data_IF_517844919169
#
_entry.id   IF_517844919169
#
_cell.length_a   1.000
_cell.length_b   1.000
_cell.length_c   1.000
_cell.angle_alpha   90.00
_cell.angle_beta   90.00
_cell.angle_gamma   90.00
#
_symmetry.space_group_name_H-M   'P 1'
#
loop_
_entity.id
_entity.type
_entity.pdbx_description
1 polymer ?
#
# COMPACT_ATOMS: atom_id res chain seq x y z
N UNK A 1 -17.80 -29.95 18.86
CA UNK A 1 -16.12 -29.98 18.51
C UNK A 1 -15.92 -29.85 20.12
N UNK A 2 -14.98 -30.68 19.98
CA UNK A 2 -14.64 -31.04 21.11
C UNK A 2 -13.20 -30.16 21.21
N UNK A 3 -12.79 -29.68 22.26
CA UNK A 3 -11.60 -28.51 22.19
C UNK A 3 -10.34 -29.57 23.15
N UNK A 4 -9.60 -29.52 22.62
CA UNK A 4 -8.35 -30.11 22.93
C UNK A 4 -7.16 -29.35 23.46
N UNK A 5 -7.15 -29.46 25.27
CA UNK A 5 -6.97 -28.95 25.87
C UNK A 5 -5.22 -28.91 26.03
N UNK A 6 -4.74 -28.39 24.75
CA UNK A 6 -3.18 -27.75 24.98
C UNK A 6 -2.75 -26.19 24.41
N UNK A 7 -3.05 -25.50 25.52
CA UNK A 7 -3.00 -24.29 25.66
C UNK A 7 -1.83 -22.88 25.01
N UNK A 8 -0.38 -24.00 24.80
CA UNK A 8 0.75 -23.71 24.89
C UNK A 8 0.95 -22.61 23.80
N UNK A 9 0.52 -23.33 22.22
CA UNK A 9 0.98 -22.95 21.44
C UNK A 9 -0.63 -22.11 20.59
N UNK A 10 -1.46 -22.42 20.70
CA UNK A 10 -2.58 -21.39 20.02
C UNK A 10 -3.46 -20.70 20.41
N UNK A 11 -3.50 -19.22 19.85
CA UNK A 11 -4.16 -17.97 20.33
C UNK A 11 -5.85 -18.54 19.93
N UNK A 12 -6.51 -18.53 20.41
CA UNK A 12 -8.11 -18.78 20.31
C UNK A 12 -8.46 -17.19 20.34
N UNK A 13 -9.28 -17.23 19.41
CA UNK A 13 -9.86 -16.12 19.34
C UNK A 13 -11.26 -15.92 19.14
N UNK A 14 -12.49 -15.72 20.29
CA UNK A 14 -13.64 -15.52 19.73
C UNK A 14 -14.38 -14.38 19.05
N UNK A 15 -14.71 -15.02 18.03
CA UNK A 15 -15.63 -13.79 16.81
C UNK A 15 -16.59 -13.51 17.21
N UNK A 16 -17.20 -12.27 18.20
CA UNK A 16 -18.86 -12.78 18.17
C UNK A 16 -18.92 -11.76 17.09
N UNK A 17 -20.05 -11.96 15.95
CA UNK A 17 -21.26 -11.07 15.27
C UNK A 17 -22.44 -11.36 15.24
N UNK A 18 -23.41 -10.35 15.57
CA UNK A 18 -24.64 -10.21 15.96
C UNK A 18 -24.81 -10.67 16.74
N UNK A 19 -24.18 -11.52 18.07
CA UNK A 19 -24.42 -11.62 19.31
C UNK A 19 -24.16 -13.29 19.46
N UNK A 20 -23.81 -14.12 17.72
CA UNK A 20 -23.46 -15.07 18.04
C UNK A 20 -21.78 -15.64 17.80
N UNK A 21 -21.62 -16.10 18.61
CA UNK A 21 -19.90 -16.95 18.68
C UNK A 21 -19.55 -17.45 17.48
N UNK A 22 -18.54 -17.53 17.13
CA UNK A 22 -18.08 -17.55 15.91
C UNK A 22 -16.71 -18.20 16.42
N UNK A 23 -16.39 -19.31 16.51
CA UNK A 23 -15.08 -19.64 17.02
C UNK A 23 -13.74 -19.47 15.45
N UNK A 24 -12.32 -18.51 15.98
CA UNK A 24 -11.48 -19.04 15.21
C UNK A 24 -10.22 -19.35 15.49
N UNK A 25 -10.15 -20.61 14.86
CA UNK A 25 -8.34 -20.67 15.34
C UNK A 25 -7.32 -20.09 15.06
N UNK A 26 -6.45 -19.30 15.07
CA UNK A 26 -4.89 -18.94 14.75
C UNK A 26 -3.93 -20.09 14.65
N UNK A 27 -4.20 -20.64 13.86
CA UNK A 27 -2.59 -21.53 13.37
C UNK A 27 -0.93 -20.39 13.18
N UNK A 28 -0.51 -21.02 13.52
CA UNK A 28 1.23 -20.36 13.63
C UNK A 28 1.22 -20.08 12.23
N UNK A 29 0.49 -20.60 11.02
CA UNK A 29 1.16 -20.37 9.73
C UNK A 29 -0.27 -20.38 8.80
N UNK A 30 -0.79 -19.16 8.74
CA UNK A 30 -2.00 -18.82 8.22
C UNK A 30 -3.35 -18.43 8.36
N UNK A 31 -4.17 -17.36 8.55
CA UNK A 31 -5.81 -17.17 8.43
C UNK A 31 -6.45 -17.89 7.43
N UNK A 32 -7.62 -18.55 7.64
CA UNK A 32 -8.17 -18.87 6.49
C UNK A 32 -9.27 -18.25 6.62
N UNK A 33 -9.98 -17.25 5.82
CA UNK A 33 -10.87 -16.78 6.15
C UNK A 33 -12.33 -17.83 5.42
N UNK A 34 -13.28 -18.13 6.38
CA UNK A 34 -14.80 -17.98 5.50
C UNK A 34 -15.46 -16.67 5.06
N UNK A 35 -15.57 -16.83 3.61
CA UNK A 35 -16.76 -15.62 3.65
C UNK A 35 -17.71 -15.63 4.15
N UNK A 36 -18.23 -14.34 5.36
CA UNK A 36 -19.31 -13.85 5.65
C UNK A 36 -19.95 -13.33 4.66
N UNK A 37 -20.62 -13.73 4.02
CA UNK A 37 -21.98 -12.97 2.82
C UNK A 37 -22.87 -12.07 4.23
N UNK A 38 -23.26 -11.21 3.86
CA UNK A 38 -23.46 -10.01 4.72
C UNK A 38 -23.27 -9.37 5.67
N UNK A 39 -22.18 -9.12 6.37
CA UNK A 39 -21.91 -8.34 7.12
C UNK A 39 -20.97 -7.06 7.28
N UNK A 40 -21.60 -6.12 7.37
CA UNK A 40 -20.50 -4.52 7.20
C UNK A 40 -19.38 -4.31 8.72
N UNK A 41 -20.06 -4.96 9.69
CA UNK A 41 -18.78 -4.66 10.21
C UNK A 41 -19.01 -5.72 11.58
N UNK A 42 -17.74 -6.20 11.89
CA UNK A 42 -17.59 -7.01 12.74
C UNK A 42 -16.49 -6.50 14.52
N UNK A 43 -16.74 -7.10 15.16
CA UNK A 43 -15.60 -6.62 16.20
C UNK A 43 -14.90 -8.51 16.81
N UNK A 44 -13.68 -8.32 16.75
CA UNK A 44 -12.85 -9.60 16.92
C UNK A 44 -12.47 -9.64 18.43
N UNK A 45 -12.97 -10.43 19.60
CA UNK A 45 -12.21 -10.22 20.90
C UNK A 45 -11.16 -11.14 20.88
N UNK A 46 -10.00 -10.76 20.91
CA UNK A 46 -8.76 -11.01 21.37
C UNK A 46 -8.87 -11.74 22.98
N UNK A 47 -8.12 -13.24 23.18
CA UNK A 47 -8.10 -13.84 24.53
C UNK A 47 -7.49 -13.11 25.96
N UNK A 48 -7.17 -11.68 25.73
CA UNK A 48 -7.17 -10.52 26.76
C UNK A 48 -7.79 -9.33 27.24
N UNK A 49 -9.43 -9.46 26.20
CA UNK A 49 -9.96 -8.61 26.48
C UNK A 49 -9.67 -7.53 25.67
N UNK A 50 -8.31 -7.55 24.55
CA UNK A 50 -8.26 -6.79 23.35
C UNK A 50 -9.27 -6.67 22.74
N UNK A 51 -9.91 -5.74 22.08
CA UNK A 51 -10.66 -5.69 21.05
C UNK A 51 -9.73 -5.34 19.84
N UNK A 52 -10.39 -5.98 18.46
CA UNK A 52 -9.67 -5.62 17.51
C UNK A 52 -11.31 -5.53 16.66
N UNK A 53 -11.00 -3.90 15.96
CA UNK A 53 -11.90 -3.51 15.03
C UNK A 53 -12.02 -3.97 13.66
N UNK A 54 -12.88 -4.37 13.25
CA UNK A 54 -12.86 -4.44 11.79
C UNK A 54 -14.21 -3.91 10.73
N UNK A 55 -13.88 -3.02 10.19
CA UNK A 55 -14.67 -2.43 9.30
C UNK A 55 -14.65 -1.70 7.88
N UNK A 56 -15.66 -2.51 6.72
CA UNK A 56 -15.56 -2.16 5.38
C UNK A 56 -16.43 -0.95 5.40
N UNK A 57 -15.28 0.25 4.40
CA UNK A 57 -16.40 1.60 3.88
C UNK A 57 -16.33 1.15 3.12
N UNK A 58 -17.08 2.89 2.15
CA UNK A 58 -17.01 3.09 0.41
C UNK A 58 -16.39 4.17 0.71
N UNK A 59 -15.32 5.11 0.05
CA UNK A 59 -14.57 5.69 0.25
C UNK A 59 -15.20 6.83 -0.25
N UNK A 60 -15.80 7.08 -0.95
CA UNK A 60 -16.33 8.63 -2.12
C UNK A 60 -17.57 8.69 -1.23
N UNK A 61 -18.43 7.68 -0.43
CA UNK A 61 -19.77 7.56 -0.40
C UNK A 61 -20.51 6.68 0.47
N UNK A 62 -22.14 6.37 0.99
CA UNK A 62 -22.25 5.70 1.39
C UNK A 62 -21.91 3.88 0.89
N UNK A 63 -22.05 4.21 -0.49
CA UNK A 63 -21.87 2.84 -0.95
C UNK A 63 -21.27 2.93 -2.38
N UNK A 64 -20.24 1.52 -2.53
CA UNK A 64 -19.15 2.23 -4.14
C UNK A 64 -20.48 1.85 -5.06
N UNK A 65 -19.77 2.84 -5.98
CA UNK A 65 -20.15 2.84 -7.22
C UNK A 65 -19.74 2.24 -8.51
N UNK A 66 -19.89 2.59 -10.37
CA UNK A 66 -19.13 2.13 -11.15
C UNK A 66 -17.91 3.26 -11.23
N UNK A 67 -18.55 4.73 -11.05
CA UNK A 67 -17.96 6.21 -11.17
C UNK A 67 -17.00 5.97 -9.91
N UNK A 68 -17.57 5.47 -8.59
CA UNK A 68 -16.25 5.48 -7.85
C UNK A 68 -16.27 4.16 -6.70
N UNK A 69 -15.52 2.93 -7.63
CA UNK A 69 -15.58 2.15 -7.33
C UNK A 69 -14.55 1.41 -5.67
N UNK A 70 -13.83 2.75 -4.82
CA UNK A 70 -12.78 2.21 -4.09
C UNK A 70 -13.26 2.22 -3.00
N UNK A 71 -13.15 1.26 -2.08
CA UNK A 71 -13.59 0.99 -0.84
C UNK A 71 -12.29 0.93 0.31
N UNK A 72 -12.49 0.60 1.39
CA UNK A 72 -11.16 0.66 2.39
C UNK A 72 -11.71 -0.42 3.71
N UNK A 73 -10.71 -0.83 4.04
CA UNK A 73 -10.64 -1.81 5.47
C UNK A 73 -10.40 -1.43 6.51
N UNK A 74 -11.10 -1.18 7.56
CA UNK A 74 -10.43 -0.26 8.94
C UNK A 74 -9.67 -1.74 9.76
N UNK A 75 -8.63 -1.67 9.95
CA UNK A 75 -8.03 -2.53 11.03
C UNK A 75 -7.76 -1.69 12.53
N UNK A 76 -8.51 -1.29 13.24
CA UNK A 76 -8.17 -1.19 14.51
C UNK A 76 -7.77 -1.17 15.75
N UNK A 77 -7.44 -0.77 17.14
CA UNK A 77 -7.64 -1.48 18.28
C UNK A 77 -7.74 -0.17 19.40
N UNK A 78 -7.71 -0.74 20.20
CA UNK A 78 -9.00 0.14 21.18
C UNK A 78 -7.44 1.23 21.93
N UNK A 79 -8.21 2.63 22.36
CA UNK A 79 -7.05 3.69 22.51
C UNK A 79 -5.62 2.89 23.58
N UNK A 80 -4.87 4.03 23.12
CA UNK A 80 -3.54 3.89 24.30
C UNK A 80 -3.53 4.17 25.70
N UNK A 81 -4.30 3.21 27.09
CA UNK A 81 -4.52 4.42 28.16
C UNK A 81 -3.21 4.62 28.87
N UNK A 82 -1.79 4.70 28.29
CA UNK A 82 -0.72 5.54 28.82
C UNK A 82 -0.66 6.59 27.46
N UNK A 83 -1.00 6.46 26.55
CA UNK A 83 -0.95 7.89 25.93
C UNK A 83 -1.62 9.10 25.85
N UNK A 84 -1.60 10.32 25.45
CA UNK A 84 -2.27 11.50 25.86
C UNK A 84 -3.37 11.15 24.06
N UNK A 85 -4.67 11.39 25.29
CA UNK A 85 -5.87 11.35 24.18
C UNK A 85 -5.83 9.51 23.78
N UNK A 86 -5.03 8.51 23.96
CA UNK A 86 -5.18 7.34 23.63
C UNK A 86 -4.64 7.38 21.87
N UNK A 87 -4.47 8.40 21.10
CA UNK A 87 -4.41 8.20 20.37
C UNK A 87 -3.16 7.42 19.55
N UNK A 88 -3.63 6.85 18.41
CA UNK A 88 -2.11 6.06 17.48
C UNK A 88 -1.91 6.43 16.67
N UNK A 89 -0.52 6.61 15.93
CA UNK A 89 -0.72 6.90 14.72
C UNK A 89 -1.53 6.08 13.46
N UNK A 90 -1.78 6.30 12.62
CA UNK A 90 -2.21 5.69 11.27
C UNK A 90 -1.40 5.07 10.18
N UNK A 91 -1.80 3.80 9.66
CA UNK A 91 -0.77 3.89 8.51
C UNK A 91 -2.03 3.67 7.32
N UNK A 92 -2.08 4.24 6.07
CA UNK A 92 -3.05 3.46 5.00
C UNK A 92 -2.05 2.71 4.01
N UNK A 93 -2.54 1.50 3.69
CA UNK A 93 -1.55 0.56 2.74
C UNK A 93 -2.33 0.46 1.63
N UNK A 94 -1.26 0.54 0.51
CA UNK A 94 -1.34 0.61 -0.97
C UNK A 94 -1.15 -0.68 -1.47
N UNK A 95 -1.41 -1.78 -2.09
CA UNK A 95 -0.96 -2.83 -2.48
C UNK A 95 -0.62 -2.65 -3.78
N UNK A 96 0.50 -3.25 -4.40
CA UNK A 96 0.68 -3.14 -5.74
C UNK A 96 -0.29 -4.05 -6.66
N UNK A 97 0.08 -4.39 -7.83
CA UNK A 97 -0.70 -4.80 -8.98
C UNK A 97 -0.72 -4.33 -10.09
N UNK A 98 0.04 -3.88 -10.78
CA UNK A 98 0.43 -3.08 -11.83
C UNK A 98 -1.11 -2.62 -12.53
N UNK A 99 -1.83 -1.87 -11.22
CA UNK A 99 -3.10 -0.84 -11.73
C UNK A 99 -3.99 -2.14 -12.32
N UNK A 100 -3.81 -3.15 -12.50
CA UNK A 100 -5.00 -3.68 -12.93
C UNK A 100 -5.99 -4.85 -11.97
N UNK A 101 -5.51 -4.75 -10.86
CA UNK A 101 -5.73 -5.52 -9.28
C UNK A 101 -4.86 -5.43 -8.40
N UNK A 102 -5.33 -5.47 -7.00
CA UNK A 102 -4.21 -5.20 -6.23
C UNK A 102 -3.57 -6.57 -5.48
N UNK A 103 -2.89 -7.13 -5.16
CA UNK A 103 -1.95 -8.12 -4.82
C UNK A 103 -2.48 -8.44 -3.06
N UNK A 104 -3.10 -9.25 -2.98
CA UNK A 104 -3.60 -9.20 -1.75
C UNK A 104 -2.26 -9.32 -0.48
N UNK A 105 -1.65 -10.56 -0.76
CA UNK A 105 -0.31 -10.31 0.20
C UNK A 105 0.49 -9.61 0.51
N UNK A 106 -0.04 -8.13 -0.13
CA UNK A 106 0.74 -6.91 0.12
C UNK A 106 -0.31 -5.96 0.76
N UNK A 107 -1.47 -6.15 1.26
CA UNK A 107 -2.52 -6.00 1.81
C UNK A 107 -2.63 -5.93 3.19
N UNK A 108 -3.40 -7.28 3.99
CA UNK A 108 -3.80 -7.55 5.42
C UNK A 108 -2.60 -7.80 5.92
N UNK A 109 -1.70 -8.59 5.36
CA UNK A 109 -0.07 -9.16 6.23
C UNK A 109 0.34 -7.78 6.39
N UNK A 110 0.23 -7.26 5.67
CA UNK A 110 1.40 -5.72 6.63
C UNK A 110 0.17 -5.01 7.04
N UNK A 111 -0.74 -4.81 7.07
CA UNK A 111 -2.00 -4.17 8.10
C UNK A 111 -1.94 -5.22 9.50
N UNK A 112 -1.79 -6.36 9.31
CA UNK A 112 -1.69 -7.02 10.93
C UNK A 112 -0.32 -6.42 11.35
N UNK A 113 1.10 -6.25 10.46
CA UNK A 113 2.34 -6.04 10.93
C UNK A 113 2.21 -4.71 11.55
N UNK A 114 1.87 -3.93 11.10
CA UNK A 114 1.32 -2.41 11.83
C UNK A 114 0.77 -2.18 12.66
N UNK A 115 -0.42 -2.68 12.81
CA UNK A 115 -1.52 -2.97 14.47
C UNK A 115 -0.57 -3.76 15.37
N UNK A 116 0.12 -5.20 14.98
CA UNK A 116 1.09 -5.23 16.18
C UNK A 116 1.65 -4.10 16.81
N UNK A 117 2.31 -3.04 15.64
CA UNK A 117 3.16 -2.63 16.12
C UNK A 117 3.00 -0.88 16.28
N UNK A 118 1.48 -1.03 16.72
CA UNK A 118 0.42 0.02 17.36
C UNK A 118 -0.28 1.19 16.85
N UNK A 119 -0.44 0.74 15.26
CA UNK A 119 -1.24 1.83 14.46
C UNK A 119 -2.52 1.11 14.43
N UNK A 120 -3.27 2.33 14.29
CA UNK A 120 -4.48 2.64 13.12
C UNK A 120 -4.08 1.84 11.69
N UNK A 121 -4.65 0.82 11.07
CA UNK A 121 -4.95 0.64 9.68
C UNK A 121 -5.65 0.54 8.77
N UNK A 122 -5.21 0.87 8.43
CA UNK A 122 -6.40 1.29 6.63
C UNK A 122 -5.80 0.60 5.72
N UNK A 123 -6.55 -0.14 5.00
CA UNK A 123 -6.42 -0.94 3.88
C UNK A 123 -7.25 -0.59 2.37
N UNK A 124 -6.04 0.43 2.03
CA UNK A 124 -6.48 1.09 0.81
C UNK A 124 -7.10 0.27 -0.74
N UNK A 125 -8.07 -0.27 -1.13
CA UNK A 125 -8.53 -0.51 -2.42
C UNK A 125 -8.96 0.50 -3.25
N UNK A 126 -7.88 1.14 -3.83
CA UNK A 126 -8.21 1.88 -4.74
C UNK A 126 -9.00 1.44 -5.97
N UNK A 127 -8.96 2.71 -7.34
CA UNK A 127 -9.32 1.77 -8.54
C UNK A 127 -8.63 1.32 -9.15
N UNK A 128 -8.61 0.04 -9.49
CA UNK A 128 -8.39 -0.58 -10.71
C UNK A 128 -8.77 -0.39 -11.91
N UNK A 129 -7.87 -1.23 -13.15
CA UNK A 129 -8.32 -1.20 -14.69
C UNK A 129 -9.22 -2.59 -14.49
N UNK A 130 -10.08 -3.13 -13.58
CA UNK A 130 -11.08 -4.43 -13.09
C UNK A 130 -12.29 -3.72 -12.87
N UNK A 131 -12.36 -2.24 -12.30
CA UNK A 131 -13.00 -1.82 -11.31
C UNK A 131 -13.32 0.16 -11.66
N UNK A 132 -12.58 -0.04 -12.68
CA UNK A 132 -12.50 1.61 -13.07
C UNK A 132 -11.19 2.17 -14.00
N UNK A 133 -11.44 3.32 -14.32
CA UNK A 133 -9.90 4.31 -14.43
C UNK A 133 -9.11 4.40 -13.67
N UNK A 134 -8.25 3.94 -14.33
CA UNK A 134 -6.74 3.53 -13.56
C UNK A 134 -5.98 5.18 -14.24
N UNK A 135 -6.17 5.96 -15.00
CA UNK A 135 -5.75 6.78 -15.92
C UNK A 135 -5.62 7.65 -14.56
N UNK A 136 -4.30 7.96 -14.66
CA UNK A 136 -3.19 9.52 -13.13
C UNK A 136 -4.35 10.43 -14.20
N UNK A 137 -4.83 11.15 -12.86
CA UNK A 137 -4.84 11.00 -11.64
C UNK A 137 -5.45 10.25 -10.59
N UNK A 138 -6.66 9.21 -11.00
CA UNK A 138 -7.34 8.70 -10.34
C UNK A 138 -7.13 7.90 -9.00
N UNK A 139 -6.25 7.00 -9.36
CA UNK A 139 -5.78 5.86 -7.96
C UNK A 139 -5.49 6.84 -6.84
N UNK A 140 -4.25 8.12 -7.38
CA UNK A 140 -3.84 8.97 -6.28
C UNK A 140 -5.04 10.13 -5.84
N UNK A 141 -5.82 10.35 -6.14
CA UNK A 141 -7.08 10.62 -6.03
C UNK A 141 -7.84 9.61 -4.75
N UNK A 142 -8.12 8.95 -4.78
CA UNK A 142 -8.44 7.23 -4.12
C UNK A 142 -7.56 7.84 -2.72
N UNK A 143 -6.00 7.71 -3.09
CA UNK A 143 -5.28 8.21 -1.46
C UNK A 143 -5.29 9.04 -0.70
N UNK A 144 -5.34 10.11 -1.73
CA UNK A 144 -5.80 11.52 -1.39
C UNK A 144 -7.06 11.47 -0.38
N UNK A 145 -8.30 11.09 -1.20
CA UNK A 145 -9.36 10.94 -0.41
C UNK A 145 -9.11 10.32 1.29
N UNK A 146 -8.50 9.16 1.17
CA UNK A 146 -8.44 7.96 2.06
C UNK A 146 -7.47 9.03 3.01
N UNK A 147 -6.47 9.61 2.46
CA UNK A 147 -5.91 10.27 4.14
C UNK A 147 -6.60 11.54 4.38
N UNK A 148 -7.16 12.47 3.67
CA UNK A 148 -8.14 13.19 4.35
C UNK A 148 -8.84 12.40 5.09
N UNK A 149 -10.04 11.33 4.64
CA UNK A 149 -10.90 10.55 5.63
C UNK A 149 -10.25 10.56 6.87
N UNK A 150 -8.84 9.65 7.18
CA UNK A 150 -8.43 9.53 8.12
C UNK A 150 -8.16 10.49 9.34
N UNK A 151 -7.56 11.62 8.69
CA UNK A 151 -7.77 13.07 10.01
C UNK A 151 -9.39 13.30 10.02
N UNK A 152 -10.17 13.42 9.03
CA UNK A 152 -11.75 13.95 9.50
C UNK A 152 -12.49 13.07 10.49
N UNK A 153 -11.92 11.83 10.58
CA UNK A 153 -12.45 10.39 11.53
C UNK A 153 -11.21 10.11 12.67
N UNK A 154 -10.45 11.17 12.67
CA UNK A 154 -9.08 10.64 13.89
C UNK A 154 -9.41 10.77 15.38
N UNK A 155 -10.80 11.45 15.33
CA UNK A 155 -11.00 11.05 17.07
C UNK A 155 -12.18 9.67 17.22
N UNK A 156 -12.72 9.31 15.87
CA UNK A 156 -13.78 8.52 16.21
C UNK A 156 -12.89 7.11 15.87
N UNK A 157 -11.62 7.18 15.13
CA UNK A 157 -10.80 5.97 15.08
C UNK A 157 -9.41 5.80 15.94
N UNK A 158 -9.97 6.99 16.81
CA UNK A 158 -8.80 7.18 17.91
C UNK A 158 -7.08 7.42 17.96
N UNK A 159 -7.34 7.80 16.32
CA UNK A 159 -5.83 8.17 15.36
C UNK A 159 -5.53 9.59 15.82
N UNK A 160 -3.79 9.52 15.33
CA UNK A 160 -3.23 11.29 15.99
C UNK A 160 -3.28 11.21 14.04
N UNK A 161 -3.86 12.68 14.15
CA UNK A 161 -4.49 13.06 12.70
C UNK A 161 -3.27 13.64 12.25
N UNK A 162 -1.88 14.18 13.17
CA UNK A 162 -0.54 14.58 12.48
C UNK A 162 0.68 13.24 12.11
N UNK A 163 0.19 12.21 12.77
CA UNK A 163 0.94 10.78 12.22
C UNK A 163 0.23 10.05 11.40
N UNK A 164 0.33 10.57 10.38
CA UNK A 164 -0.48 9.40 9.26
C UNK A 164 0.78 9.30 8.19
N UNK A 165 1.11 8.06 8.33
CA UNK A 165 1.40 7.37 7.07
C UNK A 165 0.75 6.78 6.00
N UNK A 166 1.80 6.65 4.96
CA UNK A 166 1.15 6.03 3.83
C UNK A 166 2.43 4.65 3.61
N UNK A 167 1.97 3.75 2.98
CA UNK A 167 2.75 2.19 3.03
C UNK A 167 2.16 1.79 1.39
N UNK A 168 3.47 1.69 0.36
CA UNK A 168 2.79 1.40 -1.05
C UNK A 168 3.93 0.60 -1.61
N UNK A 169 3.31 -0.65 -2.09
CA UNK A 169 4.43 -1.64 -2.98
C UNK A 169 4.32 -1.75 -4.32
N UNK A 170 5.42 -1.51 -5.56
CA UNK A 170 4.94 -1.77 -6.81
C UNK A 170 4.29 -0.55 -7.07
N UNK A 171 2.79 -0.59 -7.84
CA UNK A 171 2.29 0.47 -8.13
C UNK A 171 1.77 1.00 -7.37
N UNK A 172 0.95 0.31 -6.38
CA UNK A 172 0.68 1.16 -5.08
C UNK A 172 1.54 2.10 -4.12
N UNK A 173 3.20 1.83 -4.66
CA UNK A 173 4.22 2.81 -4.26
C UNK A 173 4.33 3.92 -5.53
N UNK A 174 4.24 3.85 -6.48
CA UNK A 174 3.91 5.08 -7.39
C UNK A 174 2.73 6.08 -7.11
N UNK A 175 1.28 5.36 -6.86
CA UNK A 175 0.46 6.35 -6.39
C UNK A 175 0.63 6.82 -4.84
N UNK A 176 1.49 5.91 -3.93
CA UNK A 176 2.15 6.74 -2.45
C UNK A 176 2.85 7.92 -3.16
N UNK A 177 4.24 7.80 -3.67
CA UNK A 177 4.98 8.83 -4.30
C UNK A 177 4.74 10.00 -5.02
N UNK A 178 3.34 9.45 -5.87
CA UNK A 178 2.88 10.88 -6.45
C UNK A 178 2.35 11.38 -5.26
N UNK A 179 1.20 10.95 -4.13
CA UNK A 179 0.59 11.85 -3.70
C UNK A 179 2.18 12.42 -2.90
N UNK A 180 2.91 12.16 -2.08
CA UNK A 180 4.00 12.38 -1.21
C UNK A 180 4.63 13.28 -1.82
N UNK A 181 4.83 13.64 -3.47
CA UNK A 181 5.24 14.58 -4.32
C UNK A 181 4.64 15.96 -4.62
N UNK A 182 3.68 15.68 -4.92
CA UNK A 182 2.55 16.33 -5.30
C UNK A 182 1.17 17.44 -4.19
N UNK A 183 1.11 16.98 -3.23
CA UNK A 183 -0.05 16.97 -2.25
C UNK A 183 -0.36 18.46 -2.56
N UNK A 184 0.52 19.21 -2.99
CA UNK A 184 0.72 20.89 -2.65
C UNK A 184 -0.07 21.18 -3.70
N UNK A 185 1.20 20.64 -5.12
CA UNK A 185 1.02 21.14 -6.32
C UNK A 185 -0.41 20.25 -7.67
N UNK A 186 -0.21 19.16 -7.22
CA UNK A 186 -1.27 18.17 -8.35
C UNK A 186 -2.41 19.12 -7.85
N UNK A 187 -3.27 17.94 -8.64
CA UNK A 187 -4.54 18.39 -8.51
C UNK A 187 -5.31 17.26 -7.44
N UNK A 188 -5.03 16.69 -6.74
CA UNK A 188 -5.21 15.72 -5.73
C UNK A 188 -5.94 16.36 -4.28
N UNK A 189 -5.89 17.45 -4.21
CA UNK A 189 -6.69 17.95 -3.28
C UNK A 189 -7.65 18.46 -3.87
N UNK A 190 -8.19 19.06 -4.98
CA UNK A 190 -9.34 19.65 -5.40
C UNK A 190 -10.19 18.29 -5.38
N UNK A 191 -9.74 16.95 -6.40
CA UNK A 191 -10.29 15.96 -7.00
C UNK A 191 -10.39 15.28 -5.60
N UNK A 192 -10.20 15.34 -4.74
CA UNK A 192 -10.53 14.77 -3.07
C UNK A 192 -11.68 15.48 -2.20
N UNK A 193 -11.86 16.37 -2.62
CA UNK A 193 -12.74 18.01 -1.87
C UNK A 193 -11.76 18.36 -0.86
N UNK A 194 -10.56 18.18 -0.66
CA UNK A 194 -9.77 18.51 0.94
C UNK A 194 -8.84 19.33 0.73
N UNK A 195 -8.22 20.51 1.66
CA UNK A 195 -7.27 21.12 1.20
C UNK A 195 -6.44 20.57 1.46
N UNK A 196 -5.03 20.66 0.67
CA UNK A 196 -3.83 20.35 0.53
C UNK A 196 -2.84 19.55 1.72
N UNK A 197 -3.41 20.15 2.67
CA UNK A 197 -2.62 19.88 4.52
C UNK A 197 -3.58 18.99 4.60
N UNK A 198 -4.85 18.37 4.34
CA UNK A 198 -5.28 17.29 4.74
C UNK A 198 -5.11 16.30 3.91
N UNK A 199 -4.97 16.33 2.94
CA UNK A 199 -3.85 15.06 1.83
C UNK A 199 -2.37 14.59 2.02
N UNK A 200 -1.76 15.51 2.74
CA UNK A 200 -0.34 15.40 2.71
C UNK A 200 0.17 14.46 3.55
N UNK A 201 0.83 13.56 3.60
CA UNK A 201 0.78 12.21 4.22
C UNK A 201 2.18 12.80 5.04
N UNK A 202 2.28 12.02 6.56
CA UNK A 202 3.44 12.36 7.28
C UNK A 202 4.82 11.98 7.37
N UNK A 203 4.69 11.09 7.02
CA UNK A 203 5.64 9.89 6.37
C UNK A 203 5.08 8.64 5.27
N UNK A 204 6.32 8.34 4.60
CA UNK A 204 6.06 7.44 3.43
C UNK A 204 6.90 6.31 3.27
N UNK A 205 6.49 5.00 3.61
CA UNK A 205 7.02 3.91 3.51
C UNK A 205 6.88 3.41 1.69
N UNK A 206 8.13 3.38 0.75
CA UNK A 206 8.16 2.58 0.01
C UNK A 206 8.40 1.38 -0.65
N UNK A 207 8.17 0.07 -0.71
CA UNK A 207 8.45 -1.00 -1.16
C UNK A 207 8.39 -1.28 -2.14
N UNK A 208 9.57 -1.94 -3.24
CA UNK A 208 10.10 -1.79 -5.02
C UNK A 208 8.91 -1.37 -5.60
N UNK A 209 9.18 0.60 -5.61
CA UNK A 209 8.31 1.22 -5.99
C UNK A 209 8.44 0.83 -7.38
N UNK A 210 7.02 0.94 -8.51
CA UNK A 210 7.34 1.81 -9.91
C UNK A 210 7.35 3.28 -9.98
N UNK A 211 8.25 3.64 -10.06
CA UNK A 211 8.41 5.20 -10.02
C UNK A 211 8.81 6.09 -11.35
N UNK A 212 9.22 5.45 -12.24
CA UNK A 212 9.51 5.76 -13.64
C UNK A 212 9.38 4.96 -14.46
N UNK A 213 7.92 4.95 -15.09
CA UNK A 213 7.58 4.21 -16.65
C UNK A 213 8.13 4.69 -17.71
N UNK A 214 8.87 5.70 -17.84
CA UNK A 214 9.98 5.64 -19.18
C UNK A 214 11.21 5.34 -18.88
N UNK A 215 11.67 4.76 -17.60
CA UNK A 215 12.95 3.80 -17.29
C UNK A 215 12.53 2.59 -17.95
N UNK A 216 11.69 2.34 -17.14
CA UNK A 216 11.09 1.09 -17.60
C UNK A 216 10.43 0.49 -18.99
N UNK A 217 9.90 1.16 -19.67
CA UNK A 217 9.64 0.99 -21.22
C UNK A 217 11.40 1.20 -21.90
N UNK A 218 11.90 1.77 -21.35
CA UNK A 218 13.22 1.96 -22.46
C UNK A 218 14.04 0.59 -21.58
N UNK A 219 14.40 0.20 -20.74
CA UNK A 219 14.91 -0.85 -20.36
C UNK A 219 14.44 -2.10 -21.35
N UNK A 220 12.43 -2.53 -21.13
CA UNK A 220 12.24 -3.45 -21.94
C UNK A 220 12.69 -3.20 -23.64
N UNK A 221 12.51 -2.22 -23.90
CA UNK A 221 12.96 -1.98 -25.43
C UNK A 221 14.08 -2.52 -25.80
N UNK A 222 15.04 -1.43 -25.05
CA UNK A 222 16.75 -1.74 -25.40
C UNK A 222 17.14 -3.42 -24.81
N UNK A 223 16.33 -4.38 -24.02
CA UNK A 223 16.75 -5.64 -23.75
C UNK A 223 16.91 -6.29 -24.85
N UNK A 224 18.31 -7.10 -24.78
CA UNK A 224 18.14 -7.83 -26.49
C UNK A 224 17.33 -9.43 -26.25
N UNK A 225 17.12 -9.63 -25.12
CA UNK A 225 16.64 -11.13 -24.45
C UNK A 225 15.05 -11.15 -24.61
N UNK A 226 14.00 -9.24 -24.59
CA UNK A 226 12.50 -9.69 -24.63
C UNK A 226 12.66 -9.01 -26.22
N UNK A 227 11.93 -10.12 -27.10
CA UNK A 227 12.09 -10.35 -27.85
C UNK A 227 10.33 -9.32 -28.33
N UNK A 228 9.86 -8.13 -28.30
CA UNK A 228 8.89 -7.56 -27.82
C UNK A 228 7.75 -7.27 -29.30
N UNK A 229 8.05 -7.84 -30.37
CA UNK A 229 7.47 -8.41 -31.67
C UNK A 229 6.99 -9.79 -31.97
N UNK A 230 7.23 -10.67 -30.44
CA UNK A 230 6.81 -12.01 -30.85
C UNK A 230 4.89 -11.51 -29.94
N UNK A 231 4.51 -12.10 -31.08
CA UNK A 231 2.50 -11.84 -30.67
C UNK A 231 2.79 -13.01 -29.08
N UNK A 232 2.30 -12.30 -28.73
CA UNK A 232 1.12 -12.66 -27.36
C UNK A 232 -0.05 -13.14 -26.86
N UNK A 233 -0.68 -13.32 -26.32
CA UNK A 233 -2.07 -13.04 -26.06
C UNK A 233 -3.08 -12.50 -26.37
N UNK A 234 -3.86 -13.45 -27.19
CA UNK A 234 -4.83 -12.48 -28.16
C UNK A 234 -4.42 -11.71 -29.66
N UNK A 235 -2.97 -12.29 -29.86
CA UNK A 235 -2.62 -11.60 -31.21
C UNK A 235 -1.78 -10.40 -31.02
N UNK A 236 -1.60 -9.64 -29.94
CA UNK A 236 -0.78 -8.45 -29.66
C UNK A 236 0.45 -9.03 -29.44
N UNK A 237 1.51 -8.37 -30.12
CA UNK A 237 3.17 -8.08 -29.40
C UNK A 237 3.28 -7.94 -28.24
N UNK A 238 4.35 -7.74 -27.60
CA UNK A 238 5.19 -7.34 -26.57
C UNK A 238 4.97 -5.94 -26.70
N UNK A 239 5.32 -5.35 -27.47
CA UNK A 239 5.44 -3.88 -27.76
C UNK A 239 3.69 -3.18 -27.54
N UNK A 240 2.88 -3.98 -28.21
CA UNK A 240 1.23 -3.33 -27.75
C UNK A 240 1.05 -3.32 -26.84
N UNK A 241 1.12 -4.60 -26.53
CA UNK A 241 0.82 -4.65 -24.89
C UNK A 241 1.61 -3.85 -23.71
N UNK A 242 2.67 -3.35 -23.85
CA UNK A 242 3.18 -2.36 -23.14
C UNK A 242 3.05 -0.55 -23.25
N UNK A 243 2.55 -0.87 -25.10
CA UNK A 243 1.98 0.54 -25.51
C UNK A 243 0.29 0.76 -24.75
N UNK A 244 -0.63 -0.34 -24.38
CA UNK A 244 -1.50 -0.77 -23.86
C UNK A 244 -1.51 -0.55 -22.56
N UNK A 245 -0.85 -0.81 -22.02
CA UNK A 245 -0.28 -0.50 -20.35
C UNK A 245 -0.11 0.94 -20.37
N UNK A 246 0.79 1.85 -20.88
CA UNK A 246 1.16 3.12 -20.75
C UNK A 246 0.13 4.37 -21.12
N UNK A 247 -0.64 3.39 -22.18
CA UNK A 247 -1.74 4.28 -22.23
C UNK A 247 -2.88 4.43 -21.06
N UNK A 248 -3.13 2.74 -20.70
CA UNK A 248 -4.07 3.12 -19.70
C UNK A 248 -3.72 3.74 -18.30
N UNK A 249 -2.13 4.26 -18.10
CA UNK A 249 -2.23 5.16 -16.88
C UNK A 249 -2.05 6.15 -17.16
N UNK A 250 -1.44 6.26 -18.26
CA UNK A 250 -1.68 7.97 -18.63
C UNK A 250 -2.96 8.64 -19.21
N UNK A 251 -4.23 7.74 -19.39
CA UNK A 251 -5.22 8.00 -19.95
C UNK A 251 -5.17 8.56 -21.37
N UNK A 252 -4.17 8.01 -22.28
CA UNK A 252 -4.27 8.62 -23.62
C UNK A 252 -2.67 8.16 -23.94
N UNK A 253 -2.05 8.79 -24.99
CA UNK A 253 -0.74 8.65 -25.47
C UNK A 253 -0.03 8.72 -24.83
N UNK A 254 1.28 8.03 -24.67
CA UNK A 254 2.31 7.61 -23.49
C UNK A 254 3.33 8.13 -24.25
N UNK A 255 3.56 9.69 -24.38
CA UNK A 255 4.83 10.68 -24.75
C UNK A 255 5.38 10.79 -23.48
N UNK A 256 6.86 10.89 -23.60
CA UNK A 256 8.13 11.51 -23.23
C UNK A 256 7.57 12.80 -21.92
N UNK A 257 6.82 12.87 -22.47
CA UNK A 257 6.32 14.40 -21.56
C UNK A 257 5.36 14.33 -20.90
N UNK A 258 4.43 13.17 -20.93
CA UNK A 258 3.30 12.79 -20.26
C UNK A 258 4.13 11.88 -19.00
N UNK A 259 4.89 10.65 -19.60
CA UNK A 259 5.93 10.11 -18.85
C UNK A 259 6.52 10.78 -17.83
N UNK A 260 6.90 11.72 -17.86
CA UNK A 260 7.57 12.95 -17.22
C UNK A 260 6.69 13.63 -16.18
N UNK A 261 5.63 13.67 -16.47
CA UNK A 261 4.88 14.57 -15.54
C UNK A 261 4.11 13.34 -14.53
N UNK A 262 4.03 12.39 -15.14
CA UNK A 262 3.47 11.14 -13.93
C UNK A 262 4.51 10.93 -12.48
N UNK A 263 5.79 10.93 -13.49
CA UNK A 263 7.16 10.67 -12.51
C UNK A 263 7.15 10.94 -11.41
N UNK A 264 6.79 10.85 -10.16
CA UNK A 264 7.37 11.44 -9.12
C UNK A 264 8.47 11.52 -8.89
N UNK A 265 9.59 11.70 -9.14
CA UNK A 265 11.50 11.88 -9.28
C UNK A 265 11.31 13.54 -9.99
N UNK A 266 10.59 14.09 -11.01
CA UNK A 266 10.35 15.30 -11.24
C UNK A 266 9.98 16.23 -10.30
N UNK A 267 8.80 15.37 -9.34
CA UNK A 267 8.27 16.22 -8.24
C UNK A 267 8.74 16.73 -7.32
N UNK A 268 9.91 15.47 -7.01
CA UNK A 268 10.60 15.88 -5.64
C UNK A 268 11.09 17.45 -5.16
N UNK A 269 10.67 17.61 -4.07
CA UNK A 269 10.70 19.09 -3.29
C UNK A 269 11.06 18.84 -1.73
N UNK A 270 11.52 19.78 -1.43
CA UNK A 270 11.67 20.02 0.13
C UNK A 270 10.23 20.45 0.77
N UNK A 271 9.08 20.05 0.16
CA UNK A 271 7.78 19.72 1.04
C UNK A 271 7.63 18.25 0.94
N UNK A 272 8.24 17.46 0.53
CA UNK A 272 8.22 15.97 0.47
C UNK A 272 8.16 15.47 2.01
N UNK A 273 7.10 14.60 2.57
CA UNK A 273 6.94 14.50 3.79
C UNK A 273 8.79 13.36 3.52
N UNK A 274 8.79 13.13 4.46
CA UNK A 274 10.28 11.93 5.42
C UNK A 274 9.63 10.38 4.88
N UNK A 275 10.67 9.80 3.77
CA UNK A 275 10.80 8.56 3.12
C UNK A 275 11.63 7.96 3.09
N UNK A 276 11.03 6.16 3.62
CA UNK A 276 11.69 4.97 3.83
C UNK A 276 11.93 4.63 2.21
N UNK A 277 12.42 4.19 1.91
CA UNK A 277 12.39 3.29 0.57
C UNK A 277 13.12 1.79 0.10
N UNK A 278 12.92 1.00 -0.04
CA UNK A 278 13.49 -0.52 -0.36
C UNK A 278 13.01 -1.16 -1.60
N UNK A 279 13.79 -2.03 -1.69
CA UNK A 279 13.85 -2.63 -3.14
C UNK A 279 15.36 -3.43 -3.38
N UNK A 280 15.18 -4.42 -4.12
CA UNK A 280 16.21 -5.83 -5.10
C UNK A 280 16.40 -5.32 -5.92
N UNK A 281 18.15 -5.56 -6.13
CA UNK A 281 18.93 -6.10 -6.61
C UNK A 281 18.50 -6.79 -8.25
N UNK A 282 18.00 -7.89 -8.13
CA UNK A 282 17.34 -8.47 -9.21
C UNK A 282 15.86 -8.74 -9.59
N UNK A 283 15.58 -7.31 -8.98
CA UNK A 283 14.28 -6.87 -9.19
C UNK A 283 14.24 -6.53 -10.92
N UNK A 284 13.31 -7.65 -11.71
CA UNK A 284 12.99 -7.09 -13.25
C UNK A 284 12.26 -6.31 -13.43
N UNK A 285 11.18 -6.62 -12.70
CA UNK A 285 9.43 -5.71 -12.64
C UNK A 285 9.62 -3.89 -12.72
N UNK A 286 10.30 -3.96 -11.52
CA UNK A 286 10.66 -2.31 -11.26
C UNK A 286 11.97 -2.13 -10.53
N UNK A 287 12.83 -2.28 -11.48
CA UNK A 287 14.38 -2.61 -11.00
C UNK A 287 14.81 -1.15 -10.56
N UNK A 288 15.92 -1.96 -9.50
CA UNK A 288 15.69 -0.34 -8.56
C UNK A 288 16.74 0.85 -8.77
N UNK A 289 17.18 0.23 -9.70
CA UNK A 289 18.14 1.35 -11.11
C UNK A 289 17.02 2.94 -11.01
N UNK A 290 15.76 2.33 -10.90
CA UNK A 290 14.80 3.86 -11.34
C UNK A 290 14.65 4.82 -9.90
N UNK A 291 15.19 3.79 -9.16
CA UNK A 291 14.64 4.39 -7.47
C UNK A 291 15.76 5.52 -7.33
N UNK A 292 17.28 5.23 -7.62
CA UNK A 292 18.29 5.83 -7.14
C UNK A 292 17.98 7.64 -7.21
N UNK A 293 17.75 7.95 -8.51
CA UNK A 293 17.13 9.11 -8.93
C UNK A 293 16.44 10.07 -8.26
N UNK A 294 15.37 9.46 -7.56
CA UNK A 294 13.91 9.57 -6.47
C UNK A 294 14.83 9.98 -5.25
N UNK A 295 16.06 9.13 -4.74
CA UNK A 295 16.81 9.19 -3.46
C UNK A 295 18.00 10.23 -3.63
N UNK A 296 18.21 10.53 -4.53
CA UNK A 296 19.57 11.66 -5.16
C UNK A 296 18.24 12.89 -5.17
N UNK A 297 17.01 13.01 -5.68
CA UNK A 297 16.74 14.52 -5.29
C UNK A 297 15.93 14.32 -4.27
N UNK A 298 15.80 13.40 -3.20
CA UNK A 298 15.32 13.49 -2.08
C UNK A 298 16.42 14.61 -1.14
N UNK A 299 17.72 13.57 -1.66
CA UNK A 299 18.79 13.98 -0.60
C UNK A 299 19.31 15.69 -1.01
N UNK A 300 19.12 16.12 -2.45
CA UNK A 300 19.83 17.85 -3.15
C UNK A 300 18.67 18.38 -2.19
N UNK A 301 17.19 17.86 -2.39
CA UNK A 301 16.20 18.90 -1.36
C UNK A 301 16.27 18.79 -0.22
N UNK A 302 16.92 18.30 0.66
CA UNK A 302 17.43 18.09 1.73
C UNK A 302 16.15 17.29 2.52
N UNK A 303 15.43 16.39 2.14
CA UNK A 303 14.03 15.63 2.79
C UNK A 303 15.06 14.52 3.14
N UNK A 304 14.27 13.63 4.55
CA UNK A 304 14.89 12.42 5.17
C UNK A 304 14.35 11.98 4.03
N UNK A 305 15.57 10.37 3.56
CA UNK A 305 15.15 9.52 3.01
C UNK A 305 16.15 8.45 3.69
N UNK A 306 15.64 7.35 3.95
CA UNK A 306 16.13 6.24 4.36
C UNK A 306 16.05 4.82 2.95
N UNK A 307 17.18 4.58 2.37
CA UNK A 307 16.84 3.80 1.23
C UNK A 307 18.09 2.71 1.65
N UNK A 308 17.53 1.42 1.46
CA UNK A 308 17.74 -0.13 1.59
C UNK A 308 17.66 -0.95 0.12
N UNK A 309 18.87 -1.46 -0.34
CA UNK A 309 19.02 -2.35 -1.35
C UNK A 309 19.12 -3.89 -0.99
N UNK A 310 18.40 -4.99 -1.17
CA UNK A 310 18.59 -5.85 -0.70
C UNK A 310 19.41 -6.60 -2.04
N UNK A 311 20.03 -7.44 -1.71
CA UNK A 311 21.14 -8.49 -3.02
C UNK A 311 20.13 -9.20 -3.87
N UNK A 312 18.81 -9.96 -3.28
CA UNK A 312 18.01 -10.56 -3.99
C UNK A 312 16.64 -10.74 -3.47
N UNK A 313 15.59 -11.36 -4.33
CA UNK A 313 14.13 -11.48 -3.81
C UNK A 313 13.54 -11.15 -5.42
N UNK A 314 13.86 -10.88 -6.32
CA UNK A 314 12.84 -10.76 -7.42
C UNK A 314 11.43 -9.45 -6.60
N UNK A 315 10.62 -9.34 -7.25
CA UNK A 315 9.23 -8.79 -7.56
C UNK A 315 7.89 -9.52 -6.21
N UNK A 316 7.69 -8.38 -6.19
CA UNK A 316 6.26 -8.49 -5.33
C UNK A 316 6.38 -9.45 -3.57
N UNK A 317 7.34 -8.61 -3.26
CA UNK A 317 7.99 -9.65 -1.49
C UNK A 317 7.63 -9.05 -0.55
N UNK A 318 6.42 -8.53 -0.82
CA UNK A 318 5.51 -7.89 0.84
C UNK A 318 6.42 -7.77 1.60
N UNK A 319 5.87 -8.60 2.37
CA UNK A 319 7.08 -8.97 4.41
C UNK A 319 8.18 -9.92 4.33
N UNK A 320 8.00 -10.62 3.10
CA UNK A 320 9.39 -11.93 2.38
C UNK A 320 9.00 -13.28 3.63
N UNK A 321 8.00 -13.03 4.17
CA UNK A 321 7.61 -14.60 4.67
C UNK A 321 6.76 -15.47 4.48
N UNK A 322 6.68 -16.77 5.36
CA UNK A 322 5.43 -17.48 4.76
C UNK A 322 4.14 -17.05 4.51
N UNK A 323 4.23 -16.20 5.19
CA UNK A 323 2.03 -15.80 4.78
C UNK A 323 2.15 -14.74 3.36
N UNK A 324 3.68 -14.55 2.95
CA UNK A 324 3.46 -13.70 1.92
C UNK A 324 4.48 -13.77 0.85
N UNK A 325 5.13 -14.83 0.79
CA UNK A 325 5.95 -15.74 -0.48
C UNK A 325 4.62 -16.15 -1.19
N UNK A 326 4.99 -15.78 -2.62
CA UNK A 326 4.13 -15.98 -3.83
C UNK A 326 4.88 -17.17 -4.23
N UNK A 327 6.48 -16.74 -4.50
CA UNK A 327 7.30 -17.97 -5.13
C UNK A 327 8.20 -19.12 -4.29
N UNK A 328 9.33 -19.33 -4.33
CA UNK A 328 10.49 -19.33 -3.47
C UNK A 328 10.86 -18.47 -2.21
N UNK A 329 10.38 -18.81 -1.21
CA UNK A 329 10.64 -18.55 0.17
C UNK A 329 12.21 -18.32 1.10
N UNK A 330 12.81 -19.43 0.38
CA UNK A 330 14.21 -18.99 0.37
C UNK A 330 15.32 -17.50 0.04
N UNK A 331 14.05 -17.06 -1.20
CA UNK A 331 14.85 -15.47 -1.76
C UNK A 331 14.08 -14.90 -1.15
N UNK A 332 13.27 -15.34 -0.57
CA UNK A 332 12.30 -13.27 0.17
C UNK A 332 13.30 -13.59 1.67
N UNK A 333 13.77 -14.30 2.03
CA UNK A 333 14.37 -14.29 3.29
C UNK A 333 15.56 -12.74 3.32
N UNK A 334 15.88 -12.25 2.56
CA UNK A 334 16.83 -11.19 2.64
C UNK A 334 16.18 -10.00 2.61
N UNK A 335 15.03 -9.99 2.40
CA UNK A 335 14.47 -8.39 2.58
C UNK A 335 13.79 -8.37 3.95
N UNK A 336 13.34 -9.76 4.71
CA UNK A 336 12.45 -9.83 6.03
C UNK A 336 12.79 -8.30 6.91
N UNK A 337 13.93 -8.14 7.13
CA UNK A 337 14.71 -7.16 8.17
C UNK A 337 13.76 -5.82 8.05
N UNK A 338 13.21 -5.24 6.36
CA UNK A 338 12.52 -4.00 5.74
C UNK A 338 11.49 -3.23 6.91
N UNK A 339 10.57 -4.42 7.17
CA UNK A 339 9.56 -3.83 8.37
C UNK A 339 10.15 -3.38 9.14
N UNK A 340 11.35 -4.19 9.96
CA UNK A 340 11.87 -3.63 11.29
C UNK A 340 12.45 -2.25 10.99
N UNK A 341 12.95 -2.13 10.12
CA UNK A 341 13.94 -0.79 9.98
C UNK A 341 12.96 0.17 9.67
N UNK A 342 11.68 -0.05 8.40
CA UNK A 342 11.00 1.33 8.76
C UNK A 342 10.12 1.51 9.80
N UNK A 343 9.72 1.17 10.52
CA UNK A 343 9.14 1.12 12.40
C UNK A 343 10.34 1.88 13.04
N UNK A 344 12.06 1.69 13.06
CA UNK A 344 12.81 2.62 13.26
C UNK A 344 13.10 3.99 12.56
N UNK A 345 12.76 3.56 11.16
CA UNK A 345 12.34 5.02 10.72
C UNK A 345 11.69 5.71 11.19
N UNK A 346 10.03 5.13 11.27
CA UNK A 346 8.88 6.10 11.78
C UNK A 346 8.60 6.23 12.99
N UNK A 347 9.41 5.85 13.82
CA UNK A 347 9.30 6.49 14.78
C UNK A 347 10.41 7.91 14.92
N UNK A 348 11.12 7.87 14.67
CA UNK A 348 12.25 9.33 14.14
C UNK A 348 11.19 10.33 14.02
N UNK A 349 10.44 9.95 12.73
CA UNK A 349 10.36 11.01 12.09
C UNK A 349 8.24 11.36 11.45
N UNK A 350 8.05 10.40 12.54
CA UNK A 350 5.90 10.21 12.52
C UNK A 350 6.10 10.81 14.63
#
# INVERSE_FOLDING_TARGET
>A
FTLLNDTSELGLCDISVEGKLIAGVFLRHGFKWGTLEGEKQGRIICAKGAHMIVENHALWGEEPTEEYPATFTYLGAEPLPDKPNGRRPAVIICGGGAFTHIAPHEQDPVAFAFLDHGYQTFVLNYVTSSTGDVSFPHPQADLAKMVATVRANADEWHVDPKRVCVVGFSAGGMICASLATQWKTGPFAGLAGARPDDIRPDAVVLGYPLLDFAYVRDMQTRDPRIDLRVPKTGGKTGRDLLNDYLSMVTGGEATDEHLADICPTTHVSRQMPPTFVWGVSDDKTAPIAQVYPFAQRMAEEGVPCEMHVFDQGGHGLSLGNANTAVDNEDKQVAVRPWICLAFRFLERHL
#
